data_IF_725939262191
#
_entry.id   IF_725939262191
#
_cell.length_a   1.000
_cell.length_b   1.000
_cell.length_c   1.000
_cell.angle_alpha   90.00
_cell.angle_beta   90.00
_cell.angle_gamma   90.00
#
_symmetry.space_group_name_H-M   'P 1'
#
loop_
_entity.id
_entity.type
_entity.pdbx_description
1 polymer ?
#
# COMPACT_ATOMS: atom_id res chain seq x y z
N UNK A 1 -10.01 5.05 -42.03
CA UNK A 1 -8.11 4.92 -42.07
C UNK A 1 -8.29 6.01 -40.31
N UNK A 2 -8.19 5.63 -39.61
CA UNK A 2 -7.74 5.78 -38.11
C UNK A 2 -6.30 6.58 -37.68
N UNK A 3 -5.83 7.31 -37.80
CA UNK A 3 -4.25 7.15 -37.73
C UNK A 3 -4.43 7.67 -35.61
N UNK A 4 -4.26 6.50 -34.88
CA UNK A 4 -4.18 6.59 -33.87
C UNK A 4 -3.09 7.62 -33.72
N UNK A 5 -2.71 8.96 -33.75
CA UNK A 5 -1.57 9.66 -33.32
C UNK A 5 -1.81 10.35 -31.96
N UNK A 6 -1.00 9.39 -30.81
CA UNK A 6 -0.69 9.90 -29.98
C UNK A 6 -0.21 11.49 -29.91
N UNK A 7 -0.90 12.65 -30.03
CA UNK A 7 -0.12 13.80 -29.93
C UNK A 7 -0.71 14.66 -28.76
N UNK A 8 -0.40 14.01 -27.52
CA UNK A 8 -1.65 14.86 -26.88
C UNK A 8 -0.37 15.26 -25.36
N UNK A 9 0.90 15.75 -26.17
CA UNK A 9 1.49 15.93 -25.27
C UNK A 9 2.78 16.97 -25.75
N UNK A 10 2.59 17.88 -27.21
CA UNK A 10 2.89 18.96 -27.36
C UNK A 10 2.09 20.17 -28.03
N UNK A 11 1.21 20.15 -26.86
CA UNK A 11 0.52 22.04 -27.26
C UNK A 11 1.78 22.57 -26.73
N UNK A 12 1.86 23.54 -27.86
CA UNK A 12 3.19 24.76 -27.82
C UNK A 12 3.30 25.80 -26.65
N UNK A 13 1.41 25.94 -26.59
CA UNK A 13 1.24 26.82 -25.59
C UNK A 13 0.92 26.34 -24.22
N UNK A 14 1.58 25.42 -23.78
CA UNK A 14 1.06 24.64 -22.44
C UNK A 14 2.84 24.90 -21.76
N UNK A 15 3.63 25.22 -22.34
CA UNK A 15 5.17 24.76 -21.79
C UNK A 15 5.73 25.20 -20.57
N UNK A 16 4.79 26.01 -20.13
CA UNK A 16 4.93 26.59 -18.65
C UNK A 16 4.56 25.55 -17.26
N UNK A 17 3.51 24.97 -17.42
CA UNK A 17 2.91 24.00 -16.90
C UNK A 17 3.67 23.11 -16.69
N UNK A 18 4.45 22.51 -17.90
CA UNK A 18 5.12 21.05 -17.81
C UNK A 18 6.48 20.65 -17.28
N UNK A 19 7.31 21.80 -17.42
CA UNK A 19 8.95 22.16 -16.98
C UNK A 19 8.38 22.54 -15.33
N UNK A 20 7.09 23.16 -15.01
CA UNK A 20 7.04 23.69 -13.59
C UNK A 20 7.31 22.54 -12.61
N UNK A 21 6.76 21.31 -13.34
CA UNK A 21 6.44 20.13 -12.60
C UNK A 21 7.38 19.77 -11.49
N UNK A 22 8.36 21.20 -10.14
CA UNK A 22 8.29 20.01 -9.75
C UNK A 22 7.21 19.42 -8.92
N UNK A 23 8.61 18.29 -8.55
CA UNK A 23 7.34 17.16 -7.61
C UNK A 23 6.47 17.93 -6.83
N UNK A 24 5.14 17.59 -6.84
CA UNK A 24 4.50 18.21 -5.85
C UNK A 24 4.41 16.91 -4.94
N UNK A 25 5.42 17.66 -3.21
CA UNK A 25 5.81 16.58 -2.78
C UNK A 25 3.80 16.45 -1.24
N UNK A 26 3.38 15.49 -1.48
CA UNK A 26 2.13 15.22 -0.58
C UNK A 26 2.41 15.17 0.69
N UNK A 27 1.89 15.53 1.78
CA UNK A 27 1.28 14.98 3.16
C UNK A 27 1.32 13.65 3.11
N UNK A 28 0.25 13.11 2.54
CA UNK A 28 -0.42 11.86 2.15
C UNK A 28 -0.44 10.98 0.80
N UNK A 29 -0.10 10.01 0.85
CA UNK A 29 -0.73 9.64 -1.36
C UNK A 29 -1.05 8.15 -0.02
N UNK A 30 -2.41 7.99 -0.59
CA UNK A 30 -3.58 7.09 -0.29
C UNK A 30 -3.51 5.83 -1.37
N UNK A 31 -3.24 4.55 -1.59
CA UNK A 31 -3.28 3.48 -2.37
C UNK A 31 -3.92 2.97 -2.34
N UNK A 32 -5.28 2.95 -2.38
CA UNK A 32 -6.62 1.90 -2.96
C UNK A 32 -6.95 1.99 -4.10
N UNK A 33 -6.44 0.97 -4.83
CA UNK A 33 -6.52 0.96 -6.11
C UNK A 33 -7.37 -0.71 -6.18
N UNK A 34 -7.01 -1.66 -5.33
CA UNK A 34 -8.20 -2.87 -5.64
C UNK A 34 -9.90 -2.60 -6.11
N UNK A 35 -10.01 -3.86 -6.92
CA UNK A 35 -11.23 -4.02 -7.82
C UNK A 35 -11.68 -5.21 -8.30
N UNK A 36 -12.27 -5.96 -7.28
CA UNK A 36 -12.95 -7.00 -7.24
C UNK A 36 -12.17 -8.28 -6.63
N UNK A 37 -11.57 -7.93 -6.01
CA UNK A 37 -10.24 -8.86 -5.67
C UNK A 37 -8.75 -8.78 -6.41
N UNK A 38 -8.98 -8.58 -7.64
CA UNK A 38 -7.93 -8.24 -8.49
C UNK A 38 -6.77 -7.69 -8.50
N UNK A 39 -5.09 -8.06 -7.73
CA UNK A 39 -4.62 -7.20 -7.44
C UNK A 39 -3.53 -6.53 -8.56
N UNK A 40 -3.69 -4.93 -8.38
CA UNK A 40 -2.37 -4.66 -9.84
C UNK A 40 -1.27 -5.01 -9.29
N UNK A 41 -0.75 -5.61 -9.47
CA UNK A 41 0.67 -6.27 -9.25
C UNK A 41 1.80 -5.01 -9.07
N UNK A 42 1.60 -4.50 -10.31
CA UNK A 42 2.67 -3.04 -11.04
C UNK A 42 2.19 -2.07 -9.76
N UNK A 43 1.52 -1.78 -8.93
CA UNK A 43 1.06 -1.02 -8.07
C UNK A 43 1.90 -1.08 -6.89
N UNK A 44 2.40 -2.55 -6.67
CA UNK A 44 3.05 -3.03 -5.06
C UNK A 44 4.71 -3.27 -5.60
N UNK A 45 5.12 -2.44 -6.78
CA UNK A 45 6.52 -2.92 -6.88
C UNK A 45 7.48 -1.93 -6.55
N UNK A 46 8.43 -2.34 -6.49
CA UNK A 46 9.58 -1.40 -5.77
C UNK A 46 9.24 -0.21 -6.88
N UNK A 47 9.83 -0.24 -8.15
CA UNK A 47 9.47 0.61 -9.05
C UNK A 47 8.32 2.01 -9.09
N UNK A 48 6.98 1.61 -8.40
CA UNK A 48 5.82 2.03 -8.13
C UNK A 48 6.15 2.56 -6.67
N UNK A 49 6.73 2.27 -5.70
CA UNK A 49 6.86 2.81 -4.68
C UNK A 49 7.94 3.34 -4.63
N UNK A 50 8.94 3.87 -5.50
CA UNK A 50 10.11 4.83 -5.45
C UNK A 50 9.19 5.85 -6.05
N UNK A 51 8.61 5.48 -6.73
CA UNK A 51 7.81 6.89 -7.48
C UNK A 51 6.92 7.83 -6.18
N UNK A 52 6.10 6.91 -5.50
CA UNK A 52 5.54 7.35 -4.35
C UNK A 52 6.38 7.87 -3.40
N UNK A 53 7.61 7.79 -3.24
CA UNK A 53 8.08 8.31 -2.01
C UNK A 53 8.78 9.62 -2.72
N UNK A 54 8.79 9.35 -3.98
CA UNK A 54 9.64 10.73 -4.15
C UNK A 54 8.53 12.06 -4.63
N UNK A 55 7.60 11.73 -4.68
CA UNK A 55 6.30 12.19 -4.21
C UNK A 55 5.78 12.67 -3.09
N UNK A 56 6.38 12.20 -1.64
CA UNK A 56 6.39 12.23 -0.60
C UNK A 56 7.28 13.86 -0.09
N UNK A 57 6.57 14.10 1.01
CA UNK A 57 6.94 15.26 1.87
C UNK A 57 8.36 14.31 2.64
N UNK A 58 9.42 14.76 3.00
CA UNK A 58 10.74 13.70 4.06
C UNK A 58 9.75 12.91 5.06
N UNK A 59 8.40 14.02 6.07
CA UNK A 59 7.52 12.81 7.05
C UNK A 59 6.23 12.61 6.40
N UNK A 60 5.84 12.62 4.95
CA UNK A 60 4.99 12.15 4.82
C UNK A 60 4.33 11.17 5.35
N UNK A 61 3.07 10.51 4.71
CA UNK A 61 2.74 9.23 5.01
C UNK A 61 2.21 8.42 3.92
N UNK A 62 2.62 7.32 3.35
CA UNK A 62 2.45 6.48 2.38
C UNK A 62 1.27 5.46 3.08
N UNK A 63 -0.85 5.74 2.66
CA UNK A 63 -1.57 4.55 3.55
C UNK A 63 -1.85 3.44 1.94
N UNK A 64 -1.37 2.35 2.29
CA UNK A 64 -1.84 1.16 1.97
C UNK A 64 -2.79 0.46 2.21
N UNK A 65 -3.93 0.37 1.18
CA UNK A 65 -5.00 -0.64 1.83
C UNK A 65 -4.43 -2.11 1.48
N UNK A 66 -4.70 -2.63 2.12
CA UNK A 66 -3.80 -4.41 2.17
C UNK A 66 -5.01 -5.52 1.59
N UNK A 67 -6.35 -5.08 2.35
CA UNK A 67 -7.39 -6.09 2.84
C UNK A 67 -7.57 -7.15 1.04
N UNK A 68 -7.14 -8.08 1.23
CA UNK A 68 -7.63 -8.86 0.10
C UNK A 68 -8.29 -10.23 0.46
N UNK A 69 -9.40 -10.83 0.01
CA UNK A 69 -9.66 -12.16 0.53
C UNK A 69 -9.19 -13.18 0.50
N UNK A 70 -8.16 -13.63 -0.74
CA UNK A 70 -7.60 -14.62 -1.50
C UNK A 70 -5.77 -13.93 -0.86
N UNK A 71 -5.35 -12.94 -0.82
CA UNK A 71 -4.01 -13.05 -0.30
C UNK A 71 -3.61 -12.02 0.39
N UNK A 72 -2.69 -12.27 0.99
CA UNK A 72 -2.05 -11.65 2.40
C UNK A 72 -1.24 -10.85 1.73
N UNK A 73 -1.69 -9.58 1.09
CA UNK A 73 -0.89 -8.52 0.79
C UNK A 73 0.33 -7.54 1.44
N UNK A 74 0.27 -8.29 2.91
CA UNK A 74 0.92 -7.36 3.94
C UNK A 74 2.16 -7.70 3.93
N UNK A 75 3.08 -8.59 3.83
CA UNK A 75 4.51 -8.92 3.45
C UNK A 75 5.35 -8.17 2.32
N UNK A 76 4.50 -7.79 1.09
CA UNK A 76 4.76 -7.28 0.20
C UNK A 76 4.96 -6.05 0.37
N UNK A 77 3.64 -5.20 0.55
CA UNK A 77 4.35 -3.89 0.69
C UNK A 77 5.25 -3.26 2.34
N UNK A 78 5.42 -4.62 3.80
CA UNK A 78 6.44 -4.50 4.12
C UNK A 78 7.69 -4.36 3.31
N UNK A 79 8.19 -5.76 2.48
CA UNK A 79 9.41 -5.37 1.83
C UNK A 79 9.59 -4.13 1.05
N UNK A 80 8.29 -3.55 0.42
CA UNK A 80 9.05 -1.98 -0.41
C UNK A 80 9.19 -1.42 0.89
N UNK A 81 8.28 -1.13 2.02
CA UNK A 81 8.83 -0.10 2.86
C UNK A 81 10.44 -0.44 3.43
N UNK A 82 10.71 -1.53 3.68
CA UNK A 82 11.84 -1.98 3.94
C UNK A 82 13.21 -1.32 3.32
N UNK A 83 12.79 -1.64 1.87
CA UNK A 83 13.75 -1.41 1.12
C UNK A 83 14.22 0.24 0.57
N UNK A 84 12.83 1.00 0.92
CA UNK A 84 12.88 2.62 0.95
C UNK A 84 13.56 3.17 2.46
N UNK A 85 13.11 2.61 3.78
CA UNK A 85 14.08 2.39 4.63
C UNK A 85 12.87 3.31 5.68
N UNK A 86 11.65 2.78 5.30
CA UNK A 86 10.04 3.39 5.97
C UNK A 86 10.03 2.68 7.29
N UNK A 87 9.30 2.98 8.25
CA UNK A 87 8.84 2.29 9.41
C UNK A 87 7.08 1.97 8.57
N UNK A 88 6.26 0.63 9.58
CA UNK A 88 5.18 0.47 9.02
C UNK A 88 4.78 0.72 10.35
N UNK A 89 3.19 0.87 9.78
CA UNK A 89 2.07 0.44 11.18
C UNK A 89 0.98 0.19 10.48
N UNK A 90 0.73 -1.26 10.95
CA UNK A 90 -0.97 -1.43 10.90
C UNK A 90 -1.96 -0.91 11.39
N UNK A 91 -3.05 -0.63 10.68
CA UNK A 91 -4.54 0.00 10.85
C UNK A 91 -5.40 -1.44 10.87
N UNK A 92 -6.05 -2.16 11.39
CA UNK A 92 -6.84 -3.21 11.78
C UNK A 92 -8.71 -2.33 12.21
N UNK A 93 -9.44 -2.82 11.33
CA UNK A 93 -10.99 -2.37 11.57
C UNK A 93 -11.14 -3.15 11.26
N UNK A 94 -12.12 -3.56 12.71
CA UNK A 94 -13.08 -4.75 12.33
C UNK A 94 -14.57 -4.67 11.66
N UNK A 95 -15.62 -5.10 11.22
CA UNK A 95 -16.56 -5.19 10.63
C UNK A 95 -17.56 -4.79 11.88
N UNK A 96 -18.47 -3.77 11.13
CA UNK A 96 -18.98 -2.59 12.12
C UNK A 96 -20.99 -2.94 11.15
N UNK A 97 -21.49 -4.04 11.26
CA UNK A 97 -22.71 -4.22 10.59
C UNK A 97 -23.90 -2.73 10.95
N UNK A 98 -23.94 -2.24 11.86
CA UNK A 98 -24.55 -1.15 12.52
C UNK A 98 -24.03 0.08 11.52
N UNK A 99 -22.62 0.52 10.84
CA UNK A 99 -22.39 1.50 10.35
C UNK A 99 -21.94 1.18 9.33
N UNK A 100 -22.11 -0.58 8.80
CA UNK A 100 -22.59 -0.54 6.80
C UNK A 100 -20.35 -1.17 6.83
N UNK A 101 -19.44 -0.90 7.99
CA UNK A 101 -18.21 -1.23 7.54
C UNK A 101 -18.27 -2.88 7.32
N UNK A 102 -17.15 -2.48 6.57
CA UNK A 102 -16.01 -3.95 6.36
C UNK A 102 -15.27 -4.02 7.01
N UNK A 103 -14.62 -5.40 7.51
CA UNK A 103 -13.17 -5.66 7.53
C UNK A 103 -12.10 -5.11 6.94
N UNK A 104 -10.94 -3.83 7.16
CA UNK A 104 -10.34 -3.67 6.72
C UNK A 104 -8.76 -3.17 7.11
N UNK A 105 -7.53 -3.88 6.33
CA UNK A 105 -6.26 -3.49 7.00
C UNK A 105 -5.64 -2.64 6.08
N UNK A 106 -5.14 -1.63 6.94
CA UNK A 106 -4.33 -0.61 6.25
C UNK A 106 -2.90 -0.23 6.64
N UNK A 107 -1.78 -0.11 6.07
CA UNK A 107 -0.77 0.13 5.98
C UNK A 107 -0.13 1.32 6.00
N UNK A 108 0.46 2.08 7.08
CA UNK A 108 0.96 3.35 7.49
C UNK A 108 2.40 3.64 6.67
N UNK A 109 2.82 3.62 6.03
CA UNK A 109 4.30 4.09 5.78
C UNK A 109 4.84 5.03 5.97
N UNK A 110 5.89 5.43 6.73
CA UNK A 110 6.31 7.16 6.85
C UNK A 110 7.66 7.24 7.75
N UNK A 111 8.84 7.91 7.57
CA UNK A 111 9.34 8.63 8.15
C UNK A 111 9.43 8.64 9.11
N UNK A 112 8.40 9.20 10.04
CA UNK A 112 8.46 10.45 10.79
C UNK A 112 8.54 9.09 11.93
N UNK A 113 9.76 9.33 12.70
CA UNK A 113 10.12 8.54 14.07
C UNK A 113 8.87 8.93 15.26
N UNK A 114 8.66 10.28 15.00
CA UNK A 114 7.74 10.77 16.35
C UNK A 114 6.32 9.84 16.22
N UNK A 115 5.58 9.69 14.95
CA UNK A 115 4.58 9.00 14.61
C UNK A 115 4.83 7.68 14.76
N UNK A 116 5.75 7.03 14.69
CA UNK A 116 6.06 5.59 14.89
C UNK A 116 6.15 4.86 16.08
N UNK A 117 7.00 5.91 17.34
CA UNK A 117 7.02 5.94 18.41
C UNK A 117 5.93 6.22 19.15
N UNK A 118 4.69 6.82 18.59
CA UNK A 118 3.37 7.60 19.20
C UNK A 118 2.31 6.31 19.02
N UNK A 119 2.20 5.78 17.88
CA UNK A 119 1.20 5.25 17.59
C UNK A 119 1.57 3.45 17.42
N UNK A 120 1.45 2.70 18.37
CA UNK A 120 1.39 1.44 17.98
C UNK A 120 0.68 0.36 16.84
N UNK A 121 0.96 -0.55 15.95
CA UNK A 121 0.32 -1.17 15.31
C UNK A 121 -0.85 -1.26 15.71
N UNK A 122 -2.28 -2.03 15.00
CA UNK A 122 -3.21 -2.57 15.91
C UNK A 122 -3.34 -3.94 14.29
N UNK A 123 -3.40 -4.72 14.85
CA UNK A 123 -3.19 -5.93 14.07
C UNK A 123 -4.76 -6.68 14.19
N UNK A 124 -5.00 -7.52 13.10
CA UNK A 124 -6.19 -8.16 13.60
C UNK A 124 -6.44 -9.75 14.61
N UNK A 125 -6.90 -9.14 15.24
CA UNK A 125 -7.21 -10.39 16.37
C UNK A 125 -7.74 -11.81 15.61
N UNK A 126 -6.98 -12.38 16.74
CA UNK A 126 -7.35 -14.01 16.66
C UNK A 126 -8.04 -14.13 17.83
N UNK A 127 -8.77 -15.06 17.69
CA UNK A 127 -10.35 -15.12 18.84
C UNK A 127 -10.54 -16.67 18.56
N UNK A 128 -10.78 -17.40 19.62
CA UNK A 128 -11.52 -18.62 20.11
C UNK A 128 -12.96 -18.74 19.75
N UNK A 129 -12.62 -20.05 20.27
CA UNK A 129 -14.44 -20.48 19.35
C UNK A 129 -15.33 -19.75 20.67
N UNK A 130 -15.43 -19.25 21.44
CA UNK A 130 -16.32 -18.24 22.03
C UNK A 130 -15.89 -16.87 21.86
N UNK A 131 -15.33 -16.50 20.46
CA UNK A 131 -14.93 -15.00 20.40
C UNK A 131 -14.15 -14.07 21.05
N UNK A 132 -13.33 -14.45 21.92
CA UNK A 132 -12.75 -14.10 22.67
C UNK A 132 -11.47 -13.47 22.50
N UNK A 133 -10.80 -12.38 22.04
CA UNK A 133 -9.23 -12.48 21.23
C UNK A 133 -9.04 -13.08 22.30
N UNK A 134 -7.57 -13.75 21.87
CA UNK A 134 -6.71 -14.65 22.33
C UNK A 134 -4.84 -14.19 22.16
N UNK A 135 -5.19 -13.11 20.86
CA UNK A 135 -4.07 -13.05 20.31
C UNK A 135 -4.03 -11.70 19.14
N UNK A 136 -2.57 -11.34 18.45
CA UNK A 136 -3.32 -10.84 17.17
C UNK A 136 -2.71 -11.76 16.04
N UNK A 137 -2.90 -11.59 14.92
CA UNK A 137 -1.91 -12.88 13.93
C UNK A 137 -1.13 -12.00 13.33
N UNK A 138 -0.51 -12.44 13.14
CA UNK A 138 1.02 -12.11 12.37
C UNK A 138 0.59 -11.90 10.98
N UNK A 139 0.86 -10.85 10.64
CA UNK A 139 0.62 -10.63 9.02
C UNK A 139 1.88 -10.88 8.37
N UNK A 140 2.58 -10.69 8.80
CA UNK A 140 4.20 -10.88 7.90
C UNK A 140 4.41 -12.36 7.80
N UNK A 141 4.71 -12.83 6.75
CA UNK A 141 5.49 -13.80 5.91
C UNK A 141 7.04 -14.05 5.59
N UNK A 142 7.71 -14.60 6.98
CA UNK A 142 8.91 -14.66 6.31
C UNK A 142 9.15 -15.21 4.71
N UNK A 143 10.77 -14.86 3.61
CA UNK A 143 10.95 -15.43 2.53
C UNK A 143 9.74 -14.72 1.49
N UNK A 144 9.23 -13.95 1.83
CA UNK A 144 8.42 -13.15 0.87
C UNK A 144 9.71 -12.41 0.13
N UNK A 145 9.59 -12.50 -1.43
CA UNK A 145 10.51 -11.68 -1.85
C UNK A 145 10.27 -10.21 -2.42
N UNK A 146 10.88 -9.21 -2.49
CA UNK A 146 11.33 -8.02 -2.94
C UNK A 146 9.87 -7.97 -4.42
N UNK A 147 9.33 -7.73 -4.87
CA UNK A 147 8.30 -7.31 -5.65
C UNK A 147 8.70 -6.41 -6.83
N UNK A 148 9.20 -6.30 -8.15
CA UNK A 148 9.86 -5.22 -8.71
C UNK A 148 9.10 -5.82 -10.10
N UNK A 149 9.17 -5.04 -11.09
CA UNK A 149 8.42 -4.60 -12.76
C UNK A 149 9.01 -5.73 -13.65
N UNK A 150 9.68 -6.66 -13.27
CA UNK A 150 10.06 -8.05 -13.29
C UNK A 150 9.91 -9.04 -12.73
N UNK A 151 9.44 -9.19 -11.48
CA UNK A 151 9.90 -10.07 -10.61
C UNK A 151 8.49 -9.87 -10.07
N UNK A 152 7.28 -10.91 -9.63
CA UNK A 152 6.25 -10.84 -8.49
C UNK A 152 6.05 -12.14 -8.55
N UNK A 153 5.51 -12.73 -7.28
CA UNK A 153 4.79 -14.11 -6.74
C UNK A 153 3.71 -14.03 -5.88
N UNK A 154 2.64 -14.90 -6.15
CA UNK A 154 1.93 -14.78 -5.68
C UNK A 154 1.43 -16.08 -4.30
N UNK A 155 1.88 -16.98 -5.00
CA UNK A 155 2.03 -18.69 -4.44
C UNK A 155 2.47 -18.16 -2.61
N UNK A 156 3.34 -17.50 -2.16
CA UNK A 156 3.45 -17.57 -1.10
C UNK A 156 2.93 -16.88 0.01
N UNK A 157 1.76 -15.82 -0.79
CA UNK A 157 0.83 -14.95 -0.19
C UNK A 157 -0.86 -15.80 0.35
N UNK A 158 -1.12 -16.52 -0.30
CA UNK A 158 -2.22 -17.32 -0.12
C UNK A 158 -2.53 -17.43 1.23
N UNK A 159 -3.49 -17.06 1.93
CA UNK A 159 -4.06 -17.28 3.25
C UNK A 159 -4.10 -18.74 3.46
N UNK A 160 -2.91 -19.14 4.16
CA UNK A 160 -3.47 -20.23 4.79
C UNK A 160 -4.04 -20.73 5.89
N UNK A 161 -5.19 -21.40 5.98
CA UNK A 161 -6.12 -22.06 6.77
C UNK A 161 -5.19 -22.42 8.33
#
# INVERSE_FOLDING_TARGET
FFSSRRRHTRYPLVTGVQTCALPICYDVIVLDAFSGGSVPVHLLTREAFEVYAAHLKPDGFLVVHVTNAYLNLYPVVMRQAESLGMGVRSRFQEKDPERFTRENIYMILTRDQKYLQSFPSVDPPIRDAAGRVIGARALDIPGVGLWTDHFSSITPLEWRE
#
